data_IF_863555014144
#
_entry.id   IF_863555014144
#
_cell.length_a   1.000
_cell.length_b   1.000
_cell.length_c   1.000
_cell.angle_alpha   90.00
_cell.angle_beta   90.00
_cell.angle_gamma   90.00
#
_symmetry.space_group_name_H-M   'P 1'
#
loop_
_entity.id
_entity.type
_entity.pdbx_description
1 polymer ?
#
# COMPACT_ATOMS: atom_id res chain seq x y z
N UNK A 1 -7.39 1.21 -0.49
CA UNK A 1 -7.70 2.59 0.38
C UNK A 1 -8.99 2.98 -0.44
N UNK A 2 -8.49 3.46 -1.41
CA UNK A 2 -10.39 4.61 -2.32
C UNK A 2 -10.69 3.36 -3.36
N UNK A 3 -9.95 2.44 -3.72
CA UNK A 3 -10.92 1.18 -5.29
C UNK A 3 -11.16 0.34 -4.17
N UNK A 4 -12.33 -0.57 -4.50
CA UNK A 4 -12.65 -1.94 -4.21
C UNK A 4 -11.89 -2.49 -4.86
N UNK A 5 -11.91 -3.81 -4.01
CA UNK A 5 -11.17 -5.23 -4.22
C UNK A 5 -11.02 -5.61 -5.55
N UNK A 6 -12.39 -5.44 -6.55
CA UNK A 6 -12.27 -5.58 -7.85
C UNK A 6 -11.65 -4.63 -8.61
N UNK A 7 -11.82 -3.45 -8.03
CA UNK A 7 -11.38 -2.14 -9.47
C UNK A 7 -10.09 -2.34 -9.19
N UNK A 8 -9.04 -2.57 -7.46
CA UNK A 8 -7.92 -3.06 -7.31
C UNK A 8 -7.52 -3.92 -8.55
N UNK A 9 -7.82 -5.11 -8.68
CA UNK A 9 -7.55 -6.32 -9.62
C UNK A 9 -7.47 -5.98 -10.57
N UNK A 10 -8.64 -5.31 -11.21
CA UNK A 10 -8.99 -4.96 -12.82
C UNK A 10 -7.98 -4.15 -13.52
N UNK A 11 -7.47 -3.30 -12.77
CA UNK A 11 -6.69 -2.19 -12.65
C UNK A 11 -4.64 -2.69 -12.63
N UNK A 12 -4.81 -3.65 -12.00
CA UNK A 12 -3.26 -4.32 -11.94
C UNK A 12 -3.30 -5.28 -12.98
N UNK A 13 -4.32 -6.12 -13.31
CA UNK A 13 -4.45 -6.97 -15.12
C UNK A 13 -4.20 -5.73 -16.04
N UNK A 14 -4.95 -5.02 -16.37
CA UNK A 14 -4.78 -4.41 -17.33
C UNK A 14 -3.42 -3.26 -17.29
N UNK A 15 -2.58 -3.29 -16.64
CA UNK A 15 -1.01 -2.38 -16.05
C UNK A 15 -0.74 -3.99 -16.55
N UNK A 16 -0.34 -5.30 -16.59
CA UNK A 16 0.24 -6.42 -16.22
C UNK A 16 -0.25 -6.45 -17.95
N UNK A 17 -0.95 -6.05 -18.50
CA UNK A 17 -1.22 -6.21 -20.50
C UNK A 17 -0.26 -5.69 -20.91
N UNK A 18 0.82 -4.49 -20.02
CA UNK A 18 1.73 -3.52 -20.92
C UNK A 18 2.74 -4.38 -21.63
N UNK A 19 3.36 -3.88 -22.12
CA UNK A 19 4.64 -4.26 -22.85
C UNK A 19 5.68 -4.64 -21.98
N UNK A 20 6.64 -6.02 -22.31
CA UNK A 20 7.71 -6.23 -21.03
C UNK A 20 8.38 -5.49 -21.12
N UNK A 21 8.85 -4.96 -19.72
CA UNK A 21 9.62 -4.14 -18.86
C UNK A 21 9.22 -3.04 -18.32
N UNK A 22 7.56 -3.13 -18.64
CA UNK A 22 6.80 -2.23 -18.00
C UNK A 22 6.51 -2.40 -16.52
N UNK A 23 6.47 -1.34 -15.31
CA UNK A 23 6.30 -1.42 -14.12
C UNK A 23 5.27 -0.05 -13.80
N UNK A 24 4.54 -1.12 -12.53
CA UNK A 24 4.26 -0.30 -11.35
C UNK A 24 4.94 -0.20 -9.91
N UNK A 25 4.37 1.07 -9.78
CA UNK A 25 4.41 1.26 -8.26
C UNK A 25 3.81 1.92 -7.56
N UNK A 26 3.07 1.99 -6.71
CA UNK A 26 1.94 2.18 -5.53
C UNK A 26 1.88 2.32 -4.27
N UNK A 27 1.13 2.87 -3.52
CA UNK A 27 1.23 2.64 -2.11
C UNK A 27 -0.11 2.07 -2.10
N UNK A 28 -0.56 1.17 -1.17
CA UNK A 28 -1.63 0.67 -0.85
C UNK A 28 -1.64 0.36 1.43
N UNK A 29 -2.78 0.69 1.95
CA UNK A 29 -3.10 1.01 3.39
C UNK A 29 -3.30 -0.95 3.79
N UNK A 30 -1.91 -1.00 4.57
CA UNK A 30 -2.17 -2.20 5.28
C UNK A 30 -3.09 -2.28 6.48
N UNK A 31 -3.97 -3.73 6.57
CA UNK A 31 -4.39 -3.89 7.73
C UNK A 31 -3.93 -4.62 9.33
N UNK A 32 -4.79 -4.24 9.92
CA UNK A 32 -3.86 -4.23 11.46
C UNK A 32 -3.30 -5.01 12.24
N UNK A 33 -3.24 -6.42 11.23
CA UNK A 33 -2.14 -7.58 12.17
C UNK A 33 -0.31 -7.09 12.21
N UNK A 34 -0.26 -6.06 11.22
CA UNK A 34 1.36 -5.20 10.89
C UNK A 34 1.39 -4.09 11.53
N UNK A 35 0.39 -3.36 11.74
CA UNK A 35 0.16 -2.19 12.17
C UNK A 35 0.56 -1.79 13.55
N UNK A 36 1.37 -0.90 13.64
CA UNK A 36 1.24 -0.53 15.20
C UNK A 36 0.16 0.04 15.97
N UNK A 37 0.01 0.11 16.95
CA UNK A 37 -1.44 0.32 18.03
C UNK A 37 -1.49 1.64 18.02
N UNK A 38 -0.55 2.92 17.72
CA UNK A 38 -0.30 4.23 17.51
C UNK A 38 -1.07 4.53 16.10
N UNK A 39 -0.65 3.92 15.35
CA UNK A 39 -0.39 4.47 13.63
C UNK A 39 -1.64 3.75 13.65
N UNK A 40 -2.56 2.92 14.48
CA UNK A 40 -4.18 2.20 13.34
C UNK A 40 -4.70 3.64 14.68
N UNK A 41 -4.77 3.52 16.11
CA UNK A 41 -5.48 4.90 16.22
C UNK A 41 -5.48 6.21 15.68
N UNK A 42 -4.29 6.81 15.54
CA UNK A 42 -3.96 8.05 14.33
C UNK A 42 -5.31 8.10 13.27
N UNK A 43 -5.03 6.41 12.37
CA UNK A 43 -5.50 6.08 10.84
C UNK A 43 -7.36 6.19 11.48
N UNK A 44 -7.83 5.45 12.60
CA UNK A 44 -9.25 5.12 12.97
C UNK A 44 -9.46 6.80 12.87
N UNK A 45 -9.03 7.49 14.08
CA UNK A 45 -9.24 8.77 13.71
C UNK A 45 -9.78 9.77 12.53
N UNK A 46 -8.52 9.61 11.85
CA UNK A 46 -8.38 10.18 10.21
C UNK A 46 -9.88 9.40 9.61
N UNK A 47 -9.89 8.53 9.70
CA UNK A 47 -11.08 7.75 8.80
C UNK A 47 -12.66 8.19 9.38
N UNK A 48 -12.84 8.59 9.94
CA UNK A 48 -14.22 9.36 10.78
C UNK A 48 -14.07 10.74 10.03
N UNK A 49 -13.36 11.43 9.95
CA UNK A 49 -13.28 12.46 9.20
C UNK A 49 -13.42 12.61 8.29
N UNK A 50 -12.46 11.49 7.51
CA UNK A 50 -12.59 11.91 5.94
C UNK A 50 -13.84 11.27 5.34
N UNK A 51 -14.46 10.21 6.38
CA UNK A 51 -16.00 9.62 5.97
C UNK A 51 -16.67 10.91 6.03
N UNK A 52 -16.85 11.54 7.08
CA UNK A 52 -17.47 12.70 7.10
C UNK A 52 -17.45 13.66 6.06
N UNK A 53 -16.71 13.79 5.33
CA UNK A 53 -16.11 14.74 4.00
C UNK A 53 -16.84 13.71 2.75
N UNK A 54 -17.13 12.61 2.93
CA UNK A 54 -17.81 12.20 1.63
C UNK A 54 -16.52 10.87 0.95
N UNK A 55 -15.40 10.96 1.31
CA UNK A 55 -14.13 10.35 0.81
C UNK A 55 -13.79 8.95 2.01
N UNK A 56 -14.91 8.10 2.45
CA UNK A 56 -14.73 6.91 2.87
C UNK A 56 -13.60 5.90 2.89
N UNK A 57 -12.38 5.70 3.26
CA UNK A 57 -11.58 4.60 3.17
C UNK A 57 -12.36 3.50 3.08
N UNK A 58 -12.34 2.44 2.18
CA UNK A 58 -12.62 1.32 1.98
C UNK A 58 -12.13 0.18 1.75
N UNK A 59 -10.75 0.07 1.59
CA UNK A 59 -10.07 -0.75 1.15
C UNK A 59 -8.67 -0.85 2.04
N UNK A 60 -8.27 -2.24 2.52
CA UNK A 60 -7.22 -2.46 3.34
C UNK A 60 -6.85 -3.75 3.23
N UNK A 61 -5.32 -3.78 2.93
CA UNK A 61 -4.69 -5.49 2.31
C UNK A 61 -3.98 -5.87 3.63
N UNK A 62 -3.83 -7.13 3.48
CA UNK A 62 -2.82 -7.83 4.64
C UNK A 62 -1.51 -8.24 3.34
N UNK A 63 -0.51 -7.66 3.50
CA UNK A 63 0.91 -7.66 2.31
C UNK A 63 0.72 -8.61 1.90
N UNK A 64 0.48 -9.65 2.30
CA UNK A 64 0.95 -11.16 1.52
C UNK A 64 -0.38 -10.98 0.15
N UNK A 65 -1.49 -10.90 0.40
CA UNK A 65 -2.63 -10.83 -0.33
C UNK A 65 -2.58 -9.90 -1.76
N UNK A 66 -2.01 -8.80 -1.70
CA UNK A 66 -1.63 -8.01 -2.37
C UNK A 66 -0.35 -8.42 -3.03
N UNK A 67 0.72 -9.18 -2.80
CA UNK A 67 1.85 -9.33 -3.38
C UNK A 67 1.39 -10.78 -4.31
N UNK A 68 0.24 -11.17 -3.53
CA UNK A 68 -0.08 -12.92 -4.01
C UNK A 68 -1.48 -12.60 -5.48
N UNK A 69 -1.64 -11.27 -5.22
CA UNK A 69 -3.03 -10.78 -6.85
C UNK A 69 -1.89 -9.74 -7.66
N UNK A 70 -0.62 -9.56 -7.33
CA UNK A 70 0.04 -8.91 -8.65
C UNK A 70 0.83 -10.10 -9.04
N UNK A 71 1.21 -11.11 -8.34
CA UNK A 71 1.77 -12.19 -9.27
C UNK A 71 0.52 -13.10 -10.14
N UNK A 72 -0.82 -12.81 -9.59
CA UNK A 72 -1.68 -13.92 -10.21
C UNK A 72 -2.27 -12.64 -11.43
N UNK A 73 -2.32 -11.51 -11.61
CA UNK A 73 -2.43 -10.39 -12.47
C UNK A 73 -1.27 -10.48 -13.55
N UNK A 74 -0.17 -11.23 -13.29
CA UNK A 74 0.78 -11.55 -14.23
C UNK A 74 2.28 -10.67 -14.36
N UNK A 75 2.34 -9.66 -13.19
CA UNK A 75 3.35 -9.40 -12.94
C UNK A 75 4.56 -10.60 -12.77
N UNK A 76 5.62 -10.58 -12.98
CA UNK A 76 6.94 -11.56 -12.97
C UNK A 76 8.17 -10.96 -11.88
N UNK A 77 8.20 -10.02 -11.16
CA UNK A 77 8.51 -9.42 -10.20
C UNK A 77 7.75 -8.56 -9.07
N UNK A 78 8.23 -8.52 -8.11
CA UNK A 78 6.75 -8.07 -7.07
C UNK A 78 8.21 -7.46 -5.69
N UNK A 79 8.68 -6.11 -5.43
CA UNK A 79 9.40 -5.70 -4.31
C UNK A 79 7.67 -5.14 -3.29
N UNK A 80 8.35 -5.67 -2.18
CA UNK A 80 7.00 -5.27 -1.63
C UNK A 80 8.18 -4.48 0.07
N UNK A 81 7.84 -2.97 0.07
CA UNK A 81 8.56 -2.31 0.66
C UNK A 81 8.01 -1.79 1.96
N UNK A 82 8.15 -2.19 3.40
CA UNK A 82 7.53 -2.36 4.59
C UNK A 82 8.70 -0.73 5.48
N UNK A 83 7.29 -0.59 6.73
CA UNK A 83 7.29 0.78 7.24
C UNK A 83 8.92 0.86 7.50
N UNK A 84 9.58 -0.42 7.98
CA UNK A 84 10.72 -0.31 8.70
C UNK A 84 12.07 -0.16 7.52
N UNK A 85 11.93 -0.56 6.45
CA UNK A 85 12.87 -0.68 5.74
C UNK A 85 12.95 0.83 4.42
N UNK A 86 11.28 1.62 4.39
CA UNK A 86 11.39 2.85 3.71
C UNK A 86 11.54 3.66 4.94
N UNK A 87 11.74 3.17 6.16
CA UNK A 87 12.64 4.30 7.14
C UNK A 87 13.92 4.53 7.08
N UNK A 88 14.40 3.02 7.08
CA UNK A 88 15.85 2.86 6.92
C UNK A 88 16.72 3.68 6.09
N UNK A 89 15.95 3.44 4.72
CA UNK A 89 16.57 4.08 3.14
C UNK A 89 16.05 5.35 3.60
N UNK A 90 15.10 5.68 3.47
CA UNK A 90 14.83 7.59 3.37
C UNK A 90 14.44 8.21 4.73
N UNK A 91 14.71 7.82 5.82
CA UNK A 91 14.24 8.89 7.19
C UNK A 91 15.00 8.55 7.89
N UNK A 92 16.14 7.76 7.57
CA UNK A 92 17.87 7.57 8.86
C UNK A 92 18.06 8.75 8.95
N UNK A 93 18.60 9.06 10.20
CA UNK A 93 18.95 10.68 10.38
C UNK A 93 18.64 11.55 10.47
N UNK A 94 16.98 11.35 10.16
CA UNK A 94 15.98 12.86 10.26
C UNK A 94 15.70 13.25 12.31
N UNK A 95 15.89 14.81 12.34
CA UNK A 95 15.46 15.06 13.67
C UNK A 95 14.47 16.13 13.75
N UNK A 96 13.40 15.64 12.55
CA UNK A 96 11.75 16.41 12.38
C UNK A 96 10.69 15.84 13.27
N UNK A 97 11.20 14.68 13.21
CA UNK A 97 10.11 13.85 14.09
C UNK A 97 9.53 13.61 13.16
N UNK A 98 9.60 13.31 11.98
CA UNK A 98 8.45 12.94 10.82
C UNK A 98 9.32 11.23 10.50
N UNK A 99 8.39 10.45 10.06
CA UNK A 99 8.68 8.99 10.23
C UNK A 99 7.62 8.37 9.22
N UNK A 100 8.16 7.11 8.74
CA UNK A 100 6.85 6.61 7.45
C UNK A 100 5.53 5.46 8.71
N UNK A 101 5.01 5.87 8.80
CA UNK A 101 3.93 4.98 9.61
C UNK A 101 3.91 3.70 8.42
N UNK A 102 3.01 2.76 9.65
CA UNK A 102 3.30 0.95 9.10
C UNK A 102 2.06 0.76 8.62
N UNK A 103 0.89 2.13 8.67
CA UNK A 103 -0.61 1.81 7.99
C UNK A 103 -0.03 1.96 6.67
N UNK A 104 0.95 1.99 5.96
CA UNK A 104 1.37 2.22 4.64
C UNK A 104 2.22 1.29 4.03
N UNK A 105 2.13 0.57 3.29
CA UNK A 105 2.99 -0.11 2.08
C UNK A 105 3.42 0.36 0.86
N UNK A 106 4.90 -0.14 0.55
CA UNK A 106 4.76 0.50 -1.00
C UNK A 106 5.01 -0.98 -1.87
N UNK A 107 4.44 -1.19 -2.78
CA UNK A 107 4.73 -2.53 -3.97
C UNK A 107 5.05 -1.38 -5.42
N UNK A 108 6.45 -2.12 -5.77
CA UNK A 108 6.76 -2.29 -7.25
C UNK A 108 6.99 -3.41 -7.76
N UNK A 109 6.03 -3.93 -8.94
CA UNK A 109 6.11 -4.84 -9.73
C UNK A 109 6.55 -4.55 -11.48
N UNK A 110 6.95 -5.68 -11.78
CA UNK A 110 6.91 -5.52 -13.56
C UNK A 110 6.78 -6.61 -14.20
N UNK A 111 6.53 -6.67 -15.59
CA UNK A 111 6.05 -7.01 -16.53
C UNK A 111 7.10 -8.01 -17.22
#
# INVERSE_FOLDING_TARGET
>A
MYLTDAATVATLELVAACARGSAVAFQYSVKGSTVTPSDLDIRDRASVGIAKQGEPWINFYEPQVIVSRLFTAGFSEVDDLRSAELEQRFFAGRTDGLWWPSTNGMAIARV
#
